data_IF_834951332510
#
_entry.id   IF_834951332510
#
_cell.length_a   1.000
_cell.length_b   1.000
_cell.length_c   1.000
_cell.angle_alpha   90.00
_cell.angle_beta   90.00
_cell.angle_gamma   90.00
#
_symmetry.space_group_name_H-M   'P 1'
#
loop_
_entity.id
_entity.type
_entity.pdbx_description
1 polymer ?
#
# COMPACT_ATOMS: atom_id res chain seq x y z
N UNK A 1 6.84 0.25 -6.20
CA UNK A 1 6.46 1.52 -5.86
C UNK A 1 4.99 2.27 -6.81
N UNK A 2 4.63 3.03 -5.87
CA UNK A 2 3.38 3.21 -6.69
C UNK A 2 3.61 4.49 -7.87
N UNK A 3 3.24 3.89 -9.52
CA UNK A 3 3.59 4.42 -10.42
C UNK A 3 2.82 5.94 -10.70
N UNK A 4 1.68 5.95 -10.20
CA UNK A 4 1.17 7.44 -10.47
C UNK A 4 1.45 8.58 -9.43
N UNK A 5 2.17 8.21 -8.29
CA UNK A 5 2.84 9.61 -7.69
C UNK A 5 4.21 9.43 -8.53
N UNK A 6 5.07 8.91 -8.92
CA UNK A 6 5.84 9.08 -9.57
C UNK A 6 6.24 9.52 -11.05
N UNK A 7 4.47 9.51 -11.91
CA UNK A 7 4.35 10.33 -13.25
C UNK A 7 4.66 11.59 -12.64
N UNK A 8 4.25 12.02 -11.32
CA UNK A 8 4.42 13.89 -11.90
C UNK A 8 5.89 14.23 -10.88
N UNK A 9 7.14 13.52 -10.93
CA UNK A 9 8.43 13.81 -10.15
C UNK A 9 8.38 13.85 -8.66
N UNK A 10 7.36 13.54 -8.13
CA UNK A 10 7.21 13.21 -6.81
C UNK A 10 7.85 12.25 -6.39
N UNK A 11 9.10 12.63 -5.02
CA UNK A 11 9.89 11.57 -4.14
C UNK A 11 9.09 11.31 -3.29
N UNK A 12 7.78 9.97 -3.31
CA UNK A 12 7.45 9.49 -2.44
C UNK A 12 8.15 8.48 -1.52
N UNK A 13 8.33 8.27 -0.92
CA UNK A 13 9.19 7.28 -0.52
C UNK A 13 8.08 6.01 0.57
N UNK A 14 6.59 6.12 0.69
CA UNK A 14 6.49 5.68 1.59
C UNK A 14 4.82 6.11 1.87
N UNK A 15 4.21 5.13 2.30
CA UNK A 15 2.51 5.34 2.54
C UNK A 15 2.07 4.87 4.07
N UNK A 16 1.47 6.02 4.60
CA UNK A 16 0.95 5.04 6.39
C UNK A 16 -0.49 5.42 6.20
N UNK A 17 -1.08 4.46 6.40
CA UNK A 17 -2.37 3.86 6.83
C UNK A 17 -3.07 4.71 8.25
N UNK A 18 -3.85 6.18 7.92
CA UNK A 18 -4.54 6.45 9.04
C UNK A 18 -6.22 5.44 9.43
N UNK A 19 -5.93 4.78 10.63
CA UNK A 19 -4.86 4.65 11.64
C UNK A 19 -4.43 3.07 11.74
N UNK A 20 -3.59 2.53 12.73
CA UNK A 20 -3.48 1.05 12.95
C UNK A 20 -4.88 0.80 14.05
N UNK A 21 -5.04 1.40 14.61
CA UNK A 21 -6.64 0.97 15.72
C UNK A 21 -7.19 2.11 15.47
N UNK A 22 -8.85 1.93 16.09
CA UNK A 22 -9.69 2.84 16.65
C UNK A 22 -8.99 3.77 17.66
N UNK A 23 -9.39 4.79 17.85
CA UNK A 23 -8.84 5.85 18.61
C UNK A 23 -10.02 6.67 18.72
N UNK A 24 -9.72 7.90 19.30
CA UNK A 24 -10.87 9.57 19.88
C UNK A 24 -10.65 9.88 18.53
N UNK A 25 -11.37 10.21 17.45
CA UNK A 25 -11.58 11.19 16.17
C UNK A 25 -12.42 12.84 17.18
N UNK A 26 -10.90 13.38 17.42
CA UNK A 26 -11.67 14.88 17.94
C UNK A 26 -13.12 15.47 18.27
N UNK A 27 -13.84 16.00 17.74
CA UNK A 27 -14.83 16.68 17.56
C UNK A 27 -15.89 15.14 17.44
N UNK A 28 -15.84 13.96 16.76
CA UNK A 28 -16.59 12.91 16.75
C UNK A 28 -16.19 11.99 17.97
N UNK A 29 -15.80 12.40 18.88
CA UNK A 29 -15.27 11.09 20.05
C UNK A 29 -14.71 9.69 18.74
N UNK A 30 -15.66 8.92 19.85
CA UNK A 30 -15.35 7.08 19.30
C UNK A 30 -15.70 6.73 19.03
N UNK A 31 -17.20 8.15 17.51
CA UNK A 31 -18.44 7.22 16.60
C UNK A 31 -17.66 6.67 15.81
N UNK A 32 -16.61 7.50 15.48
CA UNK A 32 -15.73 7.14 13.94
C UNK A 32 -14.65 6.09 14.18
N UNK A 33 -14.62 5.30 13.16
CA UNK A 33 -13.95 4.35 13.63
C UNK A 33 -12.67 3.83 12.28
N UNK A 34 -11.63 4.56 12.02
CA UNK A 34 -10.48 4.48 11.10
C UNK A 34 -9.69 3.50 11.34
N UNK A 35 -9.50 2.23 12.15
CA UNK A 35 -8.44 1.85 12.32
C UNK A 35 -8.62 0.88 11.72
N UNK A 36 -7.59 0.01 11.37
CA UNK A 36 -7.18 -1.32 10.88
C UNK A 36 -7.90 -2.22 11.63
N UNK A 37 -7.64 -1.97 12.88
CA UNK A 37 -8.19 -2.81 14.39
C UNK A 37 -9.33 -2.06 15.05
N UNK A 38 -10.21 -2.66 15.15
CA UNK A 38 -11.40 -2.24 15.80
C UNK A 38 -10.88 -2.38 17.17
N UNK A 39 -11.03 -1.77 18.38
CA UNK A 39 -11.09 -1.65 19.75
C UNK A 39 -12.34 -1.41 20.38
N UNK A 40 -12.39 -2.73 20.93
CA UNK A 40 -13.39 -2.60 22.42
C UNK A 40 -13.11 -1.94 23.53
N UNK A 41 -14.18 -0.52 23.47
CA UNK A 41 -13.79 0.31 24.67
C UNK A 41 -14.24 -0.72 26.00
N UNK A 42 -14.94 -1.15 25.82
CA UNK A 42 -16.05 -1.56 27.37
C UNK A 42 -15.22 -2.84 27.81
N UNK A 43 -14.75 -3.50 26.66
CA UNK A 43 -14.18 -4.74 27.16
C UNK A 43 -12.71 -4.71 27.20
N UNK A 44 -11.94 -4.18 28.35
CA UNK A 44 -10.92 -3.96 28.16
C UNK A 44 -9.70 -3.60 27.14
N UNK A 45 -10.34 -2.65 26.17
CA UNK A 45 -9.65 -2.38 24.86
C UNK A 45 -8.80 -3.43 24.26
N UNK A 46 -9.73 -4.87 24.31
CA UNK A 46 -9.24 -5.85 23.24
C UNK A 46 -9.23 -5.38 21.54
N UNK A 47 -8.77 -6.02 20.42
CA UNK A 47 -8.10 -5.16 19.93
C UNK A 47 -8.88 -6.70 18.70
N UNK A 48 -9.39 -6.14 17.57
CA UNK A 48 -9.75 -7.16 16.53
C UNK A 48 -9.60 -6.87 14.99
N UNK A 49 -8.76 -8.03 14.72
CA UNK A 49 -8.78 -7.23 13.11
C UNK A 49 -9.50 -7.36 12.28
N UNK A 50 -9.87 -6.24 11.76
CA UNK A 50 -10.60 -5.74 10.34
C UNK A 50 -10.39 -6.56 9.20
N UNK A 51 -11.38 -6.73 8.09
CA UNK A 51 -10.80 -7.33 7.52
C UNK A 51 -9.99 -6.44 6.51
N UNK A 52 -9.71 -5.15 6.66
CA UNK A 52 -8.77 -4.11 6.03
C UNK A 52 -7.51 -4.28 6.48
N UNK A 53 -7.24 -4.83 7.70
CA UNK A 53 -6.10 -5.59 8.35
C UNK A 53 -5.44 -5.90 7.39
N UNK A 54 -6.75 -7.83 7.55
CA UNK A 54 -6.28 -8.78 6.74
C UNK A 54 -5.94 -8.07 4.77
N UNK A 55 -6.84 -7.65 4.29
CA UNK A 55 -6.30 -6.92 2.74
C UNK A 55 -5.22 -6.07 3.08
N UNK A 56 -5.05 -5.25 3.66
CA UNK A 56 -3.71 -4.26 4.29
C UNK A 56 -2.34 -5.33 3.95
N UNK A 57 -2.38 -6.67 5.05
CA UNK A 57 -1.28 -6.99 5.42
C UNK A 57 -1.20 -7.84 3.47
N UNK A 58 -2.01 -8.35 2.99
CA UNK A 58 -2.05 -9.26 2.05
C UNK A 58 -0.99 -8.29 0.68
N UNK A 59 -1.57 -7.00 0.73
CA UNK A 59 -1.55 -5.92 -0.08
C UNK A 59 -0.07 -5.38 -0.04
N UNK A 60 0.99 -5.14 1.22
CA UNK A 60 2.20 -5.00 1.81
C UNK A 60 2.90 -6.33 1.41
N UNK A 61 2.35 -7.61 1.22
CA UNK A 61 3.11 -8.78 0.82
C UNK A 61 3.30 -8.96 -0.55
N UNK A 62 2.29 -8.13 -1.30
CA UNK A 62 2.49 -8.28 -3.00
C UNK A 62 3.60 -7.41 -3.24
N UNK A 63 4.65 -8.09 -3.60
CA UNK A 63 5.88 -7.71 -4.23
C UNK A 63 5.71 -6.86 -5.17
N UNK A 64 6.69 -6.12 -5.84
CA UNK A 64 6.99 -5.03 -6.91
C UNK A 64 6.53 -5.78 -8.25
N UNK A 65 4.96 -6.03 -8.37
CA UNK A 65 4.68 -6.22 -10.00
C UNK A 65 4.77 -5.57 -11.38
N UNK A 66 6.46 -6.18 -11.90
CA UNK A 66 6.75 -5.46 -13.16
C UNK A 66 5.28 -4.90 -14.07
N UNK A 67 5.15 -4.03 -13.63
CA UNK A 67 4.00 -3.81 -14.94
C UNK A 67 4.48 -4.27 -16.32
N UNK A 68 3.72 -4.71 -16.84
CA UNK A 68 3.84 -5.51 -18.09
C UNK A 68 4.51 -5.00 -19.20
N UNK A 69 4.48 -3.99 -19.09
CA UNK A 69 4.83 -2.39 -20.27
C UNK A 69 6.50 -2.42 -19.97
N UNK A 70 6.44 -2.41 -19.17
CA UNK A 70 7.92 -2.17 -18.66
C UNK A 70 8.74 -3.27 -18.71
N UNK A 71 8.40 -4.69 -18.65
CA UNK A 71 9.14 -5.94 -19.11
C UNK A 71 9.27 -5.89 -20.12
N UNK A 72 8.53 -5.71 -20.88
CA UNK A 72 7.82 -5.80 -22.47
C UNK A 72 9.35 -4.86 -23.22
N UNK A 73 9.10 -3.06 -22.32
CA UNK A 73 10.13 -2.33 -23.11
C UNK A 73 11.50 -2.81 -22.59
N UNK A 74 11.83 -3.30 -21.59
CA UNK A 74 13.34 -4.24 -21.06
C UNK A 74 13.60 -5.42 -21.93
N UNK A 75 12.48 -6.17 -22.18
CA UNK A 75 12.76 -7.37 -23.01
C UNK A 75 13.17 -6.80 -24.85
N UNK A 76 12.70 -5.36 -25.38
CA UNK A 76 12.62 -5.30 -26.61
C UNK A 76 14.16 -4.26 -26.82
N UNK A 77 14.52 -3.95 -25.59
CA UNK A 77 15.59 -2.79 -25.41
C UNK A 77 16.37 -3.66 -25.81
N UNK A 78 16.78 -4.77 -24.48
CA UNK A 78 17.90 -6.21 -24.48
C UNK A 78 17.96 -7.27 -25.85
N UNK A 79 17.20 -7.21 -26.39
CA UNK A 79 17.07 -7.64 -27.86
C UNK A 79 17.66 -7.04 -29.24
N UNK A 80 16.91 -5.40 -29.29
CA UNK A 80 17.89 -4.38 -29.70
C UNK A 80 19.43 -4.44 -29.60
N UNK A 81 19.62 -4.11 -28.33
CA UNK A 81 21.58 -4.25 -28.11
C UNK A 81 22.03 -5.35 -28.61
N UNK A 82 21.15 -6.82 -28.63
CA UNK A 82 21.92 -7.82 -29.19
C UNK A 82 22.29 -7.82 -30.73
N UNK A 83 21.66 -7.52 -31.24
CA UNK A 83 21.32 -7.23 -32.95
C UNK A 83 22.02 -6.11 -32.98
N UNK A 84 22.88 -4.91 -32.33
CA UNK A 84 23.91 -3.99 -32.60
C UNK A 84 25.30 -4.57 -32.16
N UNK A 85 25.56 -5.73 -31.57
CA UNK A 85 26.53 -6.22 -31.36
C UNK A 85 27.05 -7.28 -32.57
N UNK A 86 26.38 -7.59 -33.62
CA UNK A 86 26.80 -8.30 -35.00
C UNK A 86 27.35 -7.54 -36.25
#
# INVERSE_FOLDING_TARGET
MYPKCSVDGCDVRGYSTWSLLDNFEWERGYTMRFGLYYVDYADDLKRYAKDSAKWFKKFLERREQSTPTLDMYKSIKKWWSALQMI
#
